data_IF_216679119516
#
_entry.id   IF_216679119516
#
_cell.length_a   1.000
_cell.length_b   1.000
_cell.length_c   1.000
_cell.angle_alpha   90.00
_cell.angle_beta   90.00
_cell.angle_gamma   90.00
#
_symmetry.space_group_name_H-M   'P 1'
#
loop_
_entity.id
_entity.type
_entity.pdbx_description
1 polymer ?
#
# COMPACT_ATOMS: atom_id res chain seq x y z
N UNK A 1 -9.95 -3.67 -25.13
CA UNK A 1 -9.72 -2.43 -24.02
C UNK A 1 -8.57 -1.76 -25.02
N UNK A 2 -8.39 -0.18 -24.46
CA UNK A 2 -7.19 0.58 -24.95
C UNK A 2 -6.63 0.95 -23.21
N UNK A 3 -5.42 0.65 -23.35
CA UNK A 3 -4.75 0.80 -22.09
C UNK A 3 -3.18 1.71 -22.45
N UNK A 4 -3.00 2.46 -21.55
CA UNK A 4 -1.70 3.95 -21.71
C UNK A 4 -0.73 2.78 -20.45
N UNK A 5 0.67 2.91 -20.97
CA UNK A 5 1.38 2.20 -19.66
C UNK A 5 2.96 2.84 -20.08
N UNK A 6 3.87 3.02 -18.99
CA UNK A 6 4.75 3.10 -18.83
C UNK A 6 6.27 2.37 -19.48
N UNK A 7 7.57 2.97 -19.47
CA UNK A 7 8.56 2.16 -19.63
C UNK A 7 8.74 0.70 -19.11
N UNK A 8 8.25 0.97 -18.55
CA UNK A 8 8.89 -0.51 -17.13
C UNK A 8 7.85 -1.61 -17.26
N UNK A 9 6.25 -1.17 -18.27
CA UNK A 9 5.18 -1.46 -18.75
C UNK A 9 3.80 -1.52 -17.54
N UNK A 10 4.12 -0.62 -16.77
CA UNK A 10 2.99 -0.35 -15.29
C UNK A 10 2.01 0.29 -16.05
N UNK A 11 0.78 0.04 -15.72
CA UNK A 11 -0.50 0.79 -16.56
C UNK A 11 -1.01 1.99 -15.71
N UNK A 12 -0.98 3.19 -16.47
CA UNK A 12 -1.42 4.33 -15.88
C UNK A 12 -2.59 4.70 -16.82
N UNK A 13 -3.38 4.06 -17.18
CA UNK A 13 -4.49 4.74 -17.99
C UNK A 13 -5.56 3.13 -18.79
N UNK A 14 -6.96 3.30 -18.13
CA UNK A 14 -7.52 2.18 -18.79
C UNK A 14 -8.60 2.42 -19.17
N UNK A 15 -9.04 2.47 -20.70
CA UNK A 15 -10.26 2.34 -21.33
C UNK A 15 -10.47 1.32 -22.01
N UNK A 16 -11.79 0.32 -21.02
CA UNK A 16 -12.05 -0.83 -20.53
C UNK A 16 -13.59 -1.03 -21.16
N UNK A 17 -14.23 -0.08 -21.46
CA UNK A 17 -15.81 0.14 -21.15
C UNK A 17 -15.83 1.50 -22.58
N UNK A 18 -16.72 1.29 -23.61
CA UNK A 18 -17.39 2.36 -24.17
C UNK A 18 -17.83 3.45 -23.67
N UNK A 19 -17.35 5.04 -23.57
CA UNK A 19 -17.59 6.08 -23.40
C UNK A 19 -18.95 6.68 -23.80
N UNK A 20 -19.90 6.87 -23.09
CA UNK A 20 -21.34 6.90 -23.46
C UNK A 20 -21.30 8.77 -24.01
N UNK A 21 -20.18 9.64 -23.75
CA UNK A 21 -20.22 11.03 -24.07
C UNK A 21 -19.27 11.16 -25.01
N UNK A 22 -18.47 10.14 -25.76
CA UNK A 22 -17.82 10.35 -26.77
C UNK A 22 -18.71 9.37 -28.43
N UNK A 23 -19.63 8.85 -28.07
CA UNK A 23 -20.26 7.75 -29.02
C UNK A 23 -19.99 6.46 -29.01
N UNK A 24 -20.09 6.05 -27.72
CA UNK A 24 -19.94 4.99 -27.28
C UNK A 24 -19.04 4.17 -28.00
N UNK A 25 -17.59 5.05 -27.42
CA UNK A 25 -16.36 4.03 -28.46
C UNK A 25 -15.44 4.31 -27.14
N UNK A 26 -13.99 3.55 -27.66
CA UNK A 26 -13.45 3.55 -27.02
C UNK A 26 -12.29 4.82 -26.47
N UNK A 27 -13.03 5.67 -26.07
CA UNK A 27 -12.54 6.81 -26.40
C UNK A 27 -10.91 7.21 -26.26
N UNK A 28 -9.83 6.79 -26.93
CA UNK A 28 -8.82 6.66 -26.40
C UNK A 28 -7.97 8.22 -26.45
N UNK A 29 -8.75 9.20 -26.68
CA UNK A 29 -8.76 10.60 -26.72
C UNK A 29 -8.66 10.85 -24.97
N UNK A 30 -9.01 9.99 -24.05
CA UNK A 30 -9.17 10.27 -22.49
C UNK A 30 -7.45 10.04 -22.35
N UNK A 31 -6.88 9.40 -22.84
CA UNK A 31 -5.13 9.21 -22.41
C UNK A 31 -4.51 10.52 -22.58
N UNK A 32 -3.10 10.52 -21.84
CA UNK A 32 -2.48 11.54 -21.59
C UNK A 32 -1.08 11.24 -21.66
N UNK A 33 -0.53 10.54 -22.90
CA UNK A 33 0.50 9.66 -23.02
C UNK A 33 2.05 10.24 -23.30
N UNK A 34 2.04 11.63 -22.70
CA UNK A 34 3.32 11.94 -22.59
C UNK A 34 4.08 10.97 -21.62
N UNK A 35 5.14 10.46 -22.47
CA UNK A 35 6.26 9.60 -22.36
C UNK A 35 5.65 8.00 -21.81
N UNK A 36 4.86 8.09 -22.25
CA UNK A 36 4.14 6.57 -22.48
C UNK A 36 4.02 5.85 -23.64
N UNK A 37 3.45 5.04 -23.49
CA UNK A 37 2.90 3.89 -24.48
C UNK A 37 1.51 3.58 -24.54
N UNK A 38 0.69 3.33 -26.04
CA UNK A 38 -0.76 2.98 -25.67
C UNK A 38 -0.83 1.97 -26.42
N UNK A 39 -1.30 0.82 -26.03
CA UNK A 39 -1.90 -0.50 -26.95
C UNK A 39 -2.89 -0.59 -26.72
N UNK A 40 -3.35 -1.05 -27.83
CA UNK A 40 -4.97 -1.77 -27.74
C UNK A 40 -4.52 -3.30 -27.31
N UNK A 41 -5.67 -4.08 -26.65
CA UNK A 41 -5.58 -5.47 -26.09
C UNK A 41 -7.44 -5.95 -26.87
N UNK A 42 -7.62 -7.23 -26.12
CA UNK A 42 -8.83 -7.84 -26.30
C UNK A 42 -9.46 -7.13 -24.67
N UNK A 43 -10.80 -6.89 -24.96
CA UNK A 43 -11.36 -6.38 -23.57
C UNK A 43 -11.33 -7.53 -22.54
N UNK A 44 -11.72 -8.91 -23.31
CA UNK A 44 -10.98 -10.33 -21.96
C UNK A 44 -9.87 -10.37 -21.66
N UNK A 45 -9.04 -9.95 -21.79
CA UNK A 45 -7.70 -9.49 -21.53
C UNK A 45 -7.09 -9.15 -20.35
N UNK A 46 -7.94 -7.91 -19.58
CA UNK A 46 -8.46 -6.89 -18.67
C UNK A 46 -9.43 -7.69 -18.16
N UNK A 47 -9.25 -7.89 -16.33
CA UNK A 47 -10.19 -8.41 -15.49
C UNK A 47 -10.93 -7.08 -15.42
N UNK A 48 -12.06 -7.28 -15.00
CA UNK A 48 -12.81 -6.47 -14.55
C UNK A 48 -12.37 -5.40 -13.33
N UNK A 49 -11.40 -5.65 -12.87
CA UNK A 49 -10.55 -4.57 -11.76
C UNK A 49 -9.03 -3.91 -12.17
N UNK A 50 -9.24 -4.15 -13.59
CA UNK A 50 -8.32 -3.48 -14.33
C UNK A 50 -7.75 -2.38 -14.32
N UNK A 51 -6.70 -1.51 -13.42
CA UNK A 51 -7.62 0.27 -13.44
C UNK A 51 -6.06 0.48 -13.93
N UNK A 52 -5.81 2.06 -14.26
CA UNK A 52 -4.88 2.83 -14.77
C UNK A 52 -4.50 3.36 -13.16
N UNK A 53 -4.12 2.80 -12.13
CA UNK A 53 -3.48 3.41 -11.14
C UNK A 53 -1.91 2.68 -10.73
N UNK A 54 -1.40 1.99 -11.54
CA UNK A 54 0.05 1.07 -11.49
C UNK A 54 -0.39 0.25 -11.01
N UNK A 55 -1.29 -0.69 -10.43
CA UNK A 55 -1.67 -1.70 -9.98
C UNK A 55 -1.58 -3.19 -11.05
N UNK A 56 -1.53 -2.51 -12.40
CA UNK A 56 -1.52 -3.53 -13.47
C UNK A 56 -0.14 -3.57 -14.13
N UNK A 57 0.30 -4.13 -14.87
CA UNK A 57 1.41 -4.20 -15.60
C UNK A 57 1.04 -4.85 -16.98
N UNK A 58 1.64 -4.23 -18.22
CA UNK A 58 1.25 -4.71 -19.84
C UNK A 58 3.01 -5.95 -20.23
N UNK A 59 2.68 -6.55 -20.23
CA UNK A 59 4.20 -7.44 -20.89
C UNK A 59 3.47 -8.64 -21.79
N UNK A 60 4.14 -8.52 -23.02
CA UNK A 60 3.88 -9.31 -24.36
C UNK A 60 2.73 -9.81 -24.55
N UNK A 61 1.57 -8.60 -24.29
CA UNK A 61 0.08 -9.12 -24.58
C UNK A 61 -0.70 -9.16 -23.75
N UNK A 62 -0.16 -9.41 -22.23
CA UNK A 62 -0.71 -9.80 -21.18
C UNK A 62 -0.98 -9.06 -20.43
N UNK A 63 -2.42 -8.65 -19.86
CA UNK A 63 -2.47 -8.06 -18.50
C UNK A 63 -2.28 -8.51 -17.53
N UNK A 64 -1.08 -8.14 -16.14
CA UNK A 64 -1.01 -8.97 -15.70
C UNK A 64 -0.90 -7.83 -13.89
N UNK A 65 -1.21 -8.30 -12.62
CA UNK A 65 -0.71 -7.65 -11.80
C UNK A 65 0.40 -7.54 -11.12
N UNK A 66 1.17 -6.02 -11.29
CA UNK A 66 2.17 -5.75 -10.58
C UNK A 66 2.28 -6.47 -9.36
N UNK A 67 3.74 -7.35 -9.23
CA UNK A 67 4.15 -8.43 -8.37
C UNK A 67 4.37 -6.83 -6.61
N UNK A 68 2.87 -6.97 -6.18
CA UNK A 68 3.29 -6.91 -4.59
C UNK A 68 4.42 -7.10 -4.07
N UNK A 69 5.79 -6.67 -3.42
CA UNK A 69 6.64 -7.36 -2.01
C UNK A 69 5.42 -7.04 -0.67
N UNK A 70 4.89 -8.23 -0.25
CA UNK A 70 4.38 -8.12 1.04
C UNK A 70 4.83 -7.87 1.98
N UNK A 71 6.38 -9.08 1.56
CA UNK A 71 7.40 -8.81 3.07
C UNK A 71 7.82 -7.51 3.22
N UNK A 72 8.32 -6.63 2.11
CA UNK A 72 8.42 -5.27 1.93
C UNK A 72 6.85 -4.54 2.72
N UNK A 73 6.16 -4.51 2.39
CA UNK A 73 4.86 -3.99 2.63
C UNK A 73 4.83 -4.09 4.55
N UNK A 74 4.97 -5.22 4.81
CA UNK A 74 4.67 -5.75 6.30
C UNK A 74 6.00 -5.35 6.97
N UNK A 75 6.83 -5.31 6.53
CA UNK A 75 7.94 -4.07 7.21
C UNK A 75 7.56 -2.45 7.74
N UNK A 76 7.43 -2.15 6.40
CA UNK A 76 6.70 -1.05 6.29
C UNK A 76 5.54 -0.41 7.21
N UNK A 77 4.64 -1.29 7.23
CA UNK A 77 3.43 -1.62 8.46
C UNK A 77 4.47 -1.47 9.82
N UNK A 78 5.10 -2.23 10.05
CA UNK A 78 5.60 -1.98 11.22
C UNK A 78 6.77 -0.92 11.45
N UNK A 79 7.05 -0.50 10.72
CA UNK A 79 7.81 1.21 11.10
C UNK A 79 7.12 2.20 11.13
N UNK A 80 5.61 2.27 10.13
CA UNK A 80 4.77 3.45 10.51
C UNK A 80 4.18 3.23 12.28
N UNK A 81 3.93 1.89 12.28
CA UNK A 81 3.28 1.59 13.79
C UNK A 81 4.03 2.31 14.76
N UNK A 82 5.32 2.10 14.42
CA UNK A 82 6.60 2.20 15.46
C UNK A 82 6.68 3.89 15.59
N UNK A 83 6.91 4.34 14.43
CA UNK A 83 7.13 5.90 14.41
C UNK A 83 5.64 6.18 15.36
N UNK A 84 4.67 6.16 15.30
CA UNK A 84 3.14 6.44 16.06
C UNK A 84 3.28 6.46 16.94
N UNK A 85 3.94 5.01 17.72
CA UNK A 85 3.55 4.96 19.06
C UNK A 85 5.52 5.41 19.60
N UNK A 86 6.05 6.04 18.60
CA UNK A 86 7.37 6.94 19.01
C UNK A 86 6.94 8.14 19.20
N UNK A 87 6.52 8.56 18.67
CA UNK A 87 5.15 10.20 18.69
C UNK A 87 4.02 10.11 19.81
N UNK A 88 3.45 9.54 19.64
CA UNK A 88 2.84 9.21 21.02
C UNK A 88 3.51 9.45 22.75
N UNK A 89 4.42 8.73 22.49
CA UNK A 89 5.33 8.65 23.98
C UNK A 89 6.42 9.84 24.14
N UNK A 90 6.33 10.55 23.03
CA UNK A 90 7.77 11.73 22.95
C UNK A 90 7.94 12.56 24.33
N UNK A 91 6.01 13.39 24.58
CA UNK A 91 6.27 14.22 25.55
C UNK A 91 6.59 13.44 26.75
N UNK A 92 5.92 12.11 27.02
CA UNK A 92 6.31 11.35 28.68
C UNK A 92 7.71 11.16 28.79
N UNK A 93 8.52 10.88 27.76
CA UNK A 93 10.12 10.32 27.96
C UNK A 93 10.52 11.65 28.14
N UNK A 94 10.25 12.76 27.69
CA UNK A 94 10.50 14.12 28.42
C UNK A 94 10.28 14.15 29.83
N UNK A 95 9.30 14.12 29.68
CA UNK A 95 8.53 14.04 31.43
C UNK A 95 9.29 13.57 32.27
N UNK A 96 9.87 12.09 31.89
CA UNK A 96 10.23 11.50 32.70
C UNK A 96 11.83 11.59 32.84
N UNK A 97 12.43 12.39 32.01
CA UNK A 97 13.58 12.53 31.73
C UNK A 97 13.38 14.07 32.45
N UNK A 98 12.91 14.80 32.81
CA UNK A 98 12.86 15.76 33.62
C UNK A 98 12.41 15.50 35.11
N UNK A 99 12.03 14.09 35.86
CA UNK A 99 11.56 13.92 36.84
C UNK A 99 9.70 14.48 36.80
N UNK A 100 9.49 14.98 35.95
CA UNK A 100 8.14 15.60 36.28
C UNK A 100 6.75 14.57 35.62
N UNK A 101 6.80 13.83 35.33
CA UNK A 101 6.13 12.75 34.90
C UNK A 101 4.70 12.14 35.93
N UNK A 102 3.77 12.21 35.78
CA UNK A 102 2.63 11.72 36.24
C UNK A 102 2.95 9.83 36.77
N UNK A 103 2.11 9.85 37.39
CA UNK A 103 2.27 8.28 37.89
C UNK A 103 1.59 7.34 36.90
N UNK A 104 0.36 7.84 36.50
CA UNK A 104 -0.55 7.52 35.29
C UNK A 104 -0.07 7.63 34.23
N UNK A 105 0.68 8.63 33.61
CA UNK A 105 1.72 8.77 32.42
C UNK A 105 2.66 8.35 32.37
N UNK A 106 3.22 7.51 33.38
CA UNK A 106 4.31 6.83 33.68
C UNK A 106 3.72 5.06 33.57
N UNK A 107 2.57 5.09 33.89
CA UNK A 107 1.82 3.12 33.61
C UNK A 107 1.70 3.95 32.27
N UNK A 108 0.83 4.89 31.22
CA UNK A 108 1.09 4.54 29.91
C UNK A 108 2.07 4.86 29.45
N UNK A 109 3.29 5.22 29.89
CA UNK A 109 4.87 5.37 29.08
C UNK A 109 4.94 3.39 28.79
N UNK A 110 4.62 2.93 29.87
CA UNK A 110 5.33 1.50 30.77
C UNK A 110 4.49 0.28 29.22
N UNK A 111 2.81 0.58 29.11
CA UNK A 111 2.38 0.48 28.19
C UNK A 111 2.61 0.14 26.99
N UNK A 112 3.05 1.25 26.76
CA UNK A 112 3.31 1.86 24.85
C UNK A 112 4.96 1.13 25.06
N UNK A 113 6.03 1.07 25.73
CA UNK A 113 7.54 0.19 25.69
C UNK A 113 7.25 -0.54 25.71
N UNK A 114 6.06 -1.57 26.11
CA UNK A 114 5.54 -3.01 26.18
C UNK A 114 5.32 -3.37 24.52
N UNK A 115 4.33 -2.52 24.06
CA UNK A 115 4.01 -2.49 22.91
C UNK A 115 4.94 -2.60 22.02
N UNK A 116 5.54 -1.10 21.85
CA UNK A 116 7.04 -1.32 21.01
C UNK A 116 8.02 -2.33 20.57
N UNK A 117 8.22 -3.42 22.25
CA UNK A 117 8.76 -4.16 22.27
C UNK A 117 8.42 -5.33 21.49
N UNK A 118 6.91 -5.48 21.42
CA UNK A 118 6.12 -7.14 20.93
C UNK A 118 6.32 -6.52 19.24
N UNK A 119 6.28 -5.30 18.65
CA UNK A 119 5.95 -5.37 17.29
C UNK A 119 7.15 -5.16 17.08
N UNK A 120 8.76 -5.27 17.69
CA UNK A 120 9.43 -5.05 16.84
C UNK A 120 10.44 -6.59 17.29
N UNK A 121 9.57 -7.29 18.13
CA UNK A 121 9.85 -8.90 18.63
C UNK A 121 9.01 -9.38 17.72
N UNK A 122 7.87 -9.50 16.86
CA UNK A 122 7.07 -10.01 15.87
C UNK A 122 7.68 -10.48 14.50
N UNK A 123 7.68 -11.74 14.35
CA UNK A 123 8.33 -12.30 13.18
C UNK A 123 7.31 -12.10 11.72
N UNK A 124 8.11 -11.23 11.29
CA UNK A 124 7.55 -11.06 10.21
C UNK A 124 8.24 -12.06 8.84
N UNK A 125 8.34 -12.78 8.29
CA UNK A 125 9.12 -13.90 7.89
C UNK A 125 7.95 -14.83 7.15
N UNK A 126 7.90 -15.18 5.96
CA UNK A 126 7.35 -15.73 4.81
C UNK A 126 5.66 -15.17 4.51
N UNK A 127 6.02 -13.80 4.20
CA UNK A 127 4.81 -13.16 3.93
C UNK A 127 4.73 -12.97 2.46
N UNK A 128 5.04 -13.59 1.32
CA UNK A 128 4.24 -14.10 0.32
C UNK A 128 3.22 -13.45 -0.56
N UNK A 129 2.32 -13.21 0.20
CA UNK A 129 1.00 -13.16 -0.23
C UNK A 129 -0.15 -12.42 0.19
N UNK A 130 -0.81 -12.04 0.04
CA UNK A 130 -2.52 -11.26 0.56
C UNK A 130 -2.81 -11.88 1.62
N UNK A 131 -2.85 -13.28 1.68
CA UNK A 131 -3.26 -14.10 2.76
C UNK A 131 -2.78 -14.08 3.77
N UNK A 132 -1.76 -14.49 3.91
CA UNK A 132 -0.52 -14.57 4.92
C UNK A 132 0.00 -13.01 4.98
N UNK A 133 0.09 -11.96 4.33
CA UNK A 133 -0.13 -10.65 5.33
C UNK A 133 -1.24 -10.37 5.77
N UNK A 134 -2.63 -10.71 5.64
CA UNK A 134 -4.15 -10.42 6.08
C UNK A 134 -3.77 -11.14 7.58
N UNK A 135 -3.16 -12.08 7.67
CA UNK A 135 -2.92 -12.89 8.88
C UNK A 135 -2.39 -12.49 10.00
N UNK A 136 -1.49 -11.59 9.70
CA UNK A 136 -0.11 -10.71 10.50
C UNK A 136 -1.21 -10.48 12.11
N UNK A 137 -0.79 -10.95 13.18
CA UNK A 137 -1.11 -10.78 14.58
C UNK A 137 -0.82 -9.56 14.78
N UNK A 138 -0.80 -8.30 14.58
CA UNK A 138 -0.26 -6.87 14.86
C UNK A 138 -0.94 -6.62 16.14
N UNK A 139 0.11 -5.96 17.28
CA UNK A 139 -0.10 -5.66 18.69
C UNK A 139 -1.18 -5.00 18.75
N UNK A 140 -1.91 -4.99 19.60
CA UNK A 140 -3.18 -4.05 19.80
C UNK A 140 -2.38 -2.64 20.30
N UNK A 141 -3.24 -1.40 19.84
CA UNK A 141 -3.00 -0.78 20.73
C UNK A 141 -3.08 -0.32 21.91
N UNK A 142 -2.19 0.02 23.13
CA UNK A 142 -2.63 0.36 24.21
C UNK A 142 -3.54 1.47 24.54
N UNK A 143 -4.31 1.16 25.57
CA UNK A 143 -5.41 2.22 26.42
C UNK A 143 -4.43 3.06 27.81
#
# INVERSE_FOLDING_TARGET
AKIMYDHEGVIWGVINKPVPQRGNTYAVSMLWPVNMSVAEIDAADCPDDCRGDGSWLYRDGKVLPVPVDYQAKAETTREKLLDAANSAIADWRTELALGEISDDDKASLTKWMAYIRELKSLALTGISDEATFNKIQWPVLPQ
#
